data_IF_080828316506
#
_entry.id   IF_080828316506
#
_cell.length_a   1.000
_cell.length_b   1.000
_cell.length_c   1.000
_cell.angle_alpha   90.00
_cell.angle_beta   90.00
_cell.angle_gamma   90.00
#
_symmetry.space_group_name_H-M   'P 1'
#
loop_
_entity.id
_entity.type
_entity.pdbx_description
1 polymer ?
#
# COMPACT_ATOMS: atom_id res chain seq x y z
N UNK A 1 -2.25 18.10 -27.01
CA UNK A 1 -2.23 17.92 -25.73
C UNK A 1 -0.87 17.26 -24.96
N UNK A 2 0.03 16.51 -26.11
CA UNK A 2 1.64 16.42 -25.78
C UNK A 2 2.67 17.07 -25.47
N UNK A 3 2.64 18.63 -25.51
CA UNK A 3 3.93 19.20 -25.11
C UNK A 3 4.09 19.63 -23.72
N UNK A 4 3.18 19.43 -23.03
CA UNK A 4 2.84 20.58 -21.45
C UNK A 4 4.39 20.14 -21.19
N UNK A 5 5.06 19.11 -21.01
CA UNK A 5 6.82 19.28 -20.50
C UNK A 5 8.02 19.19 -20.98
N UNK A 6 7.51 19.62 -22.38
CA UNK A 6 9.06 20.70 -23.21
C UNK A 6 8.62 21.73 -23.37
N UNK A 7 8.11 22.32 -22.97
CA UNK A 7 7.52 23.48 -22.49
C UNK A 7 8.20 24.03 -21.03
N UNK A 8 9.46 24.35 -21.56
CA UNK A 8 10.39 25.04 -20.40
C UNK A 8 9.42 26.10 -19.40
N UNK A 9 9.16 27.07 -19.34
CA UNK A 9 7.48 27.45 -19.19
C UNK A 9 7.08 26.94 -18.30
N UNK A 10 6.01 25.95 -18.84
CA UNK A 10 5.37 25.33 -17.52
C UNK A 10 6.20 24.16 -16.85
N UNK A 11 7.27 23.93 -17.15
CA UNK A 11 8.12 22.82 -16.10
C UNK A 11 9.13 23.79 -15.11
N UNK A 12 9.26 25.15 -15.38
CA UNK A 12 9.40 26.36 -14.30
C UNK A 12 8.39 26.29 -13.27
N UNK A 13 7.32 26.53 -14.11
CA UNK A 13 5.73 26.57 -13.32
C UNK A 13 5.55 26.07 -12.61
N UNK A 14 5.74 25.09 -12.64
CA UNK A 14 5.62 23.32 -12.21
C UNK A 14 6.68 23.26 -10.99
N UNK A 15 7.43 23.56 -11.15
CA UNK A 15 8.50 23.27 -10.30
C UNK A 15 9.05 24.58 -9.45
N UNK A 16 8.53 25.73 -9.31
CA UNK A 16 8.60 26.90 -8.29
C UNK A 16 7.40 26.10 -7.51
N UNK A 17 7.74 26.50 -6.54
CA UNK A 17 6.07 26.00 -4.77
C UNK A 17 5.66 27.60 -4.78
N UNK A 18 4.47 27.10 -5.42
CA UNK A 18 3.23 28.12 -5.08
C UNK A 18 3.19 29.43 -6.30
N UNK A 19 3.93 29.10 -6.97
CA UNK A 19 3.49 29.99 -8.51
C UNK A 19 1.95 29.56 -9.00
N UNK A 20 2.08 28.44 -9.23
CA UNK A 20 1.08 27.49 -9.41
C UNK A 20 -0.16 27.96 -8.74
N UNK A 21 -0.50 27.87 -7.47
CA UNK A 21 -1.22 28.36 -6.24
C UNK A 21 -1.09 29.75 -6.74
N UNK A 22 -0.44 31.07 -6.66
CA UNK A 22 -0.72 32.38 -6.69
C UNK A 22 -1.75 32.17 -8.52
N UNK A 23 -1.24 31.60 -9.59
CA UNK A 23 -1.68 31.64 -10.74
C UNK A 23 -3.22 31.11 -11.03
N UNK A 24 -3.70 30.07 -10.27
CA UNK A 24 -4.71 29.23 -10.16
C UNK A 24 -5.55 29.03 -9.18
N UNK A 25 -5.67 29.64 -7.88
CA UNK A 25 -6.19 29.86 -6.64
C UNK A 25 -6.39 28.43 -6.10
N UNK A 26 -6.81 28.18 -5.14
CA UNK A 26 -7.30 27.06 -4.59
C UNK A 26 -8.14 26.15 -5.32
N UNK A 27 -9.16 26.60 -5.87
CA UNK A 27 -10.16 25.82 -6.57
C UNK A 27 -9.57 25.13 -7.85
N UNK A 28 -9.01 26.42 -8.69
CA UNK A 28 -8.67 26.50 -9.79
C UNK A 28 -7.05 25.27 -9.81
N UNK A 29 -6.56 24.73 -8.93
CA UNK A 29 -5.53 23.74 -8.50
C UNK A 29 -6.38 22.25 -8.70
N UNK A 30 -6.90 22.52 -7.32
CA UNK A 30 -8.42 20.95 -7.17
C UNK A 30 -8.82 20.64 -8.63
N UNK A 31 -9.96 21.83 -9.09
CA UNK A 31 -10.11 21.18 -10.33
C UNK A 31 -9.23 20.93 -11.55
N UNK A 32 -8.32 21.51 -11.37
CA UNK A 32 -6.66 20.86 -12.21
C UNK A 32 -6.46 19.90 -12.33
N UNK A 33 -6.31 19.17 -11.06
CA UNK A 33 -5.98 17.94 -10.35
C UNK A 33 -7.34 17.33 -10.52
N UNK A 34 -8.18 16.92 -10.99
CA UNK A 34 -9.92 16.30 -11.08
C UNK A 34 -9.43 15.96 -12.18
N UNK A 35 -9.39 17.11 -13.00
CA UNK A 35 -9.45 16.89 -14.71
C UNK A 35 -8.15 16.31 -15.15
N UNK A 36 -7.22 16.58 -14.86
CA UNK A 36 -5.86 16.12 -15.20
C UNK A 36 -6.05 14.04 -14.98
N UNK A 37 -6.42 14.05 -14.01
CA UNK A 37 -6.51 12.49 -13.42
C UNK A 37 -7.52 11.47 -14.20
N UNK A 38 -8.71 12.64 -14.65
CA UNK A 38 -9.51 12.00 -15.40
C UNK A 38 -9.16 11.81 -17.02
N UNK A 39 -8.03 12.79 -17.02
CA UNK A 39 -7.39 12.71 -18.21
C UNK A 39 -6.69 11.63 -18.53
N UNK A 40 -5.76 11.08 -17.04
CA UNK A 40 -5.02 10.00 -16.95
C UNK A 40 -5.48 8.76 -16.78
N UNK A 41 -6.69 8.61 -16.19
CA UNK A 41 -7.55 7.52 -16.88
C UNK A 41 -8.24 7.01 -18.07
N UNK A 42 -7.82 8.47 -18.94
CA UNK A 42 -8.20 7.88 -19.97
C UNK A 42 -6.78 7.68 -20.81
N UNK A 43 -5.41 8.17 -20.31
CA UNK A 43 -4.36 8.05 -21.19
C UNK A 43 -3.48 6.70 -20.82
N UNK A 44 -4.39 6.01 -19.65
CA UNK A 44 -3.88 4.64 -19.58
C UNK A 44 -4.17 3.43 -20.26
N UNK A 45 -4.86 3.70 -21.36
CA UNK A 45 -5.27 2.77 -22.31
C UNK A 45 -4.36 3.31 -23.81
N UNK A 46 -4.09 4.58 -23.65
CA UNK A 46 -3.21 4.62 -25.03
C UNK A 46 -1.73 4.98 -25.36
N UNK A 47 -1.23 5.49 -24.04
CA UNK A 47 0.13 5.39 -23.95
C UNK A 47 0.57 5.66 -22.29
N UNK A 48 1.18 4.90 -21.77
CA UNK A 48 1.91 4.80 -20.52
C UNK A 48 2.57 5.78 -20.18
N UNK A 49 3.76 6.48 -20.87
CA UNK A 49 4.56 7.96 -20.65
C UNK A 49 3.51 8.86 -20.56
N UNK A 50 2.67 9.44 -21.34
CA UNK A 50 1.74 10.20 -21.27
C UNK A 50 0.45 9.97 -19.71
N UNK A 51 0.17 8.95 -19.55
CA UNK A 51 -0.50 8.79 -18.49
C UNK A 51 0.15 8.94 -17.39
N UNK A 52 1.48 8.47 -16.90
CA UNK A 52 2.82 9.21 -16.20
C UNK A 52 3.09 11.08 -16.05
N UNK A 53 2.87 11.34 -17.19
CA UNK A 53 3.13 12.86 -17.30
C UNK A 53 1.94 13.45 -16.57
N UNK A 54 0.35 13.08 -16.96
CA UNK A 54 -1.00 13.42 -16.15
C UNK A 54 -0.79 13.46 -15.38
N UNK A 55 -0.36 12.30 -14.69
CA UNK A 55 -0.65 11.89 -13.41
C UNK A 55 0.52 12.95 -12.26
N UNK A 56 1.59 12.87 -13.23
CA UNK A 56 2.38 13.89 -12.45
C UNK A 56 1.76 15.33 -12.73
N UNK A 57 1.11 15.68 -13.42
CA UNK A 57 0.83 16.93 -13.66
C UNK A 57 -0.04 17.74 -12.60
N UNK A 58 -1.21 16.33 -12.33
CA UNK A 58 -2.29 16.30 -11.30
C UNK A 58 -1.86 16.20 -9.94
N UNK A 59 -0.69 15.64 -9.69
CA UNK A 59 -0.10 15.78 -8.16
C UNK A 59 0.61 17.11 -8.12
N UNK A 60 1.07 17.93 -9.01
CA UNK A 60 1.62 19.34 -8.59
C UNK A 60 0.41 20.30 -8.61
N UNK A 61 -0.47 20.14 -8.94
CA UNK A 61 -1.98 20.52 -8.87
C UNK A 61 -2.15 20.44 -7.21
N UNK A 62 -2.87 19.39 -6.87
CA UNK A 62 -2.79 18.58 -5.43
C UNK A 62 -1.31 19.69 -4.69
N UNK A 63 0.13 19.40 -4.78
CA UNK A 63 0.92 19.26 -4.35
C UNK A 63 0.95 21.16 -3.56
N UNK A 64 0.88 21.80 -4.86
CA UNK A 64 1.00 23.30 -4.23
C UNK A 64 -0.19 23.96 -3.89
N UNK A 65 -1.39 23.33 -3.32
CA UNK A 65 -1.89 23.28 -2.56
C UNK A 65 -1.65 23.25 -0.70
N UNK A 66 -0.89 22.00 -1.09
CA UNK A 66 -0.83 21.24 0.71
C UNK A 66 0.63 21.81 1.48
N UNK A 67 1.23 22.63 0.50
CA UNK A 67 2.45 23.16 1.10
C UNK A 67 2.55 24.03 1.50
N UNK A 68 1.28 24.85 1.20
CA UNK A 68 0.86 26.42 2.03
C UNK A 68 0.04 26.28 3.35
N UNK A 69 -0.27 24.73 3.23
CA UNK A 69 -1.04 24.53 4.60
C UNK A 69 -0.26 24.35 5.80
N UNK A 70 1.05 23.78 5.27
CA UNK A 70 2.22 23.81 6.77
C UNK A 70 3.08 24.13 6.61
N UNK A 71 3.08 25.36 7.42
CA UNK A 71 4.47 26.40 7.59
C UNK A 71 5.78 25.92 7.74
N UNK A 72 6.10 24.45 7.99
CA UNK A 72 7.24 24.09 8.43
C UNK A 72 7.77 22.69 7.52
N UNK A 73 7.12 22.31 6.99
CA UNK A 73 7.28 21.60 5.72
C UNK A 73 8.04 21.60 4.45
N UNK A 74 9.42 22.36 4.77
CA UNK A 74 10.32 22.65 3.74
C UNK A 74 10.87 21.26 2.59
N UNK A 75 11.00 20.18 2.86
CA UNK A 75 10.66 19.31 1.91
C UNK A 75 9.94 18.24 1.91
N UNK A 76 10.14 17.24 0.87
CA UNK A 76 9.05 16.02 0.35
C UNK A 76 8.74 15.31 1.47
N UNK A 77 10.07 15.06 1.98
CA UNK A 77 10.55 14.02 3.20
C UNK A 77 9.73 14.09 4.56
N UNK A 78 10.01 15.81 4.76
CA UNK A 78 9.08 16.08 6.19
C UNK A 78 7.71 15.31 6.65
N UNK A 79 7.34 15.41 5.41
CA UNK A 79 5.57 14.74 5.02
C UNK A 79 5.74 13.11 5.78
N UNK A 80 6.77 12.39 5.74
CA UNK A 80 6.63 10.99 5.95
C UNK A 80 6.40 11.40 7.57
N UNK A 81 7.01 12.14 8.38
CA UNK A 81 6.27 12.50 9.59
C UNK A 81 4.94 12.60 10.16
N UNK A 82 4.62 13.48 9.28
CA UNK A 82 3.59 13.70 9.83
C UNK A 82 1.84 13.09 9.71
N UNK A 83 1.82 13.20 10.70
CA UNK A 83 0.67 12.39 11.48
C UNK A 83 -0.54 13.59 11.99
N UNK A 84 -1.95 13.55 11.72
CA UNK A 84 -2.75 14.60 11.53
C UNK A 84 -3.70 13.91 12.58
N UNK A 85 -3.84 14.64 13.81
CA UNK A 85 -4.98 14.36 14.71
C UNK A 85 -6.31 14.74 14.21
N UNK A 86 -7.69 14.08 14.71
CA UNK A 86 -9.22 14.16 13.86
C UNK A 86 -9.52 15.77 14.00
N UNK A 87 -9.14 16.69 15.08
CA UNK A 87 -8.89 18.23 15.25
C UNK A 87 -8.34 18.97 14.18
N UNK A 88 -7.90 18.47 13.42
CA UNK A 88 -6.83 19.27 12.47
C UNK A 88 -7.52 20.04 10.78
N UNK A 89 -8.23 20.79 11.05
CA UNK A 89 -8.30 21.94 9.85
C UNK A 89 -7.70 21.46 8.75
N UNK A 90 -7.84 21.37 7.57
CA UNK A 90 -6.95 21.11 6.80
C UNK A 90 -6.49 22.55 6.10
N UNK A 91 -7.62 23.33 6.11
CA UNK A 91 -7.22 24.97 5.88
C UNK A 91 -8.02 25.60 6.84
N UNK A 92 -7.97 26.45 7.62
CA UNK A 92 -8.42 27.09 8.46
C UNK A 92 -9.16 28.11 7.81
N UNK A 93 -10.64 27.77 8.05
CA UNK A 93 -11.48 28.95 7.46
C UNK A 93 -11.76 28.74 5.74
N UNK A 94 -11.77 27.64 5.54
CA UNK A 94 -11.79 26.88 4.59
C UNK A 94 -12.59 25.76 4.77
N UNK A 95 -14.16 25.73 4.20
CA UNK A 95 -14.89 24.56 4.02
C UNK A 95 -14.74 23.83 2.60
N UNK A 96 -14.09 22.71 2.51
CA UNK A 96 -14.38 21.89 1.05
C UNK A 96 -15.20 21.33 0.97
N UNK A 97 -16.38 20.84 1.65
CA UNK A 97 -17.49 20.54 1.87
C UNK A 97 -18.44 20.87 1.69
N UNK A 98 -18.68 22.30 1.90
CA UNK A 98 -20.11 23.12 1.83
C UNK A 98 -20.62 23.65 0.51
N UNK A 99 -19.78 23.58 -0.50
CA UNK A 99 -20.01 24.21 -1.29
C UNK A 99 -20.36 22.61 -2.67
N UNK A 100 -21.14 21.81 -3.08
CA UNK A 100 -21.22 20.83 -3.63
C UNK A 100 -20.26 21.54 -5.18
N UNK A 101 -21.40 22.26 -5.60
CA UNK A 101 -21.03 23.03 -7.14
C UNK A 101 -19.56 23.61 -7.60
N UNK A 102 -18.53 23.84 -6.56
CA UNK A 102 -17.30 24.58 -6.57
C UNK A 102 -16.61 22.87 -6.86
N UNK A 103 -16.95 22.06 -5.55
CA UNK A 103 -16.15 20.70 -5.55
C UNK A 103 -16.65 19.68 -5.07
N UNK A 104 -16.48 18.38 -5.64
CA UNK A 104 -17.66 17.80 -5.13
C UNK A 104 -16.76 16.84 -4.43
N UNK A 105 -16.50 16.23 -3.41
CA UNK A 105 -15.48 15.81 -2.29
C UNK A 105 -15.47 13.94 -2.50
N UNK A 106 -16.26 13.43 -3.68
CA UNK A 106 -16.12 11.94 -3.83
C UNK A 106 -15.01 12.21 -5.12
N UNK A 107 -15.17 12.88 -5.90
CA UNK A 107 -14.33 13.12 -6.66
C UNK A 107 -12.56 13.18 -6.83
N UNK A 108 -12.74 14.35 -5.83
CA UNK A 108 -11.36 14.62 -5.08
C UNK A 108 -10.65 13.31 -4.51
N UNK A 109 -11.50 12.76 -3.58
CA UNK A 109 -11.32 11.05 -3.15
C UNK A 109 -11.17 10.51 -4.12
N UNK A 110 -11.68 10.24 -4.88
CA UNK A 110 -11.26 9.24 -5.95
C UNK A 110 -9.95 9.85 -6.97
N UNK A 111 -9.79 10.87 -7.15
CA UNK A 111 -8.38 11.61 -7.48
C UNK A 111 -7.22 11.61 -6.80
N UNK A 112 -7.49 11.66 -4.97
CA UNK A 112 -6.32 11.66 -4.59
C UNK A 112 -6.33 9.97 -4.39
N UNK A 113 -7.01 9.33 -4.40
CA UNK A 113 -6.86 7.55 -4.18
C UNK A 113 -6.14 7.26 -5.70
N UNK A 114 -6.52 7.80 -6.70
CA UNK A 114 -6.28 7.17 -7.70
C UNK A 114 -4.79 7.47 -8.39
N UNK A 115 -4.39 9.02 -7.95
CA UNK A 115 -3.28 9.60 -8.14
C UNK A 115 -2.12 8.69 -7.20
N UNK A 116 -2.37 8.62 -6.18
CA UNK A 116 -1.31 8.29 -4.90
C UNK A 116 -1.17 7.11 -5.43
N UNK A 117 -2.27 5.79 -5.71
CA UNK A 117 -1.84 4.64 -6.34
C UNK A 117 -1.50 4.25 -8.12
N UNK A 118 -1.13 5.38 -8.31
CA UNK A 118 -0.79 5.16 -9.78
C UNK A 118 0.84 5.59 -9.60
N UNK A 119 0.48 7.10 -9.16
CA UNK A 119 2.46 7.30 -8.85
C UNK A 119 3.42 6.40 -7.84
N UNK A 120 2.74 5.76 -6.53
CA UNK A 120 3.36 4.90 -5.94
C UNK A 120 3.76 3.51 -7.11
N UNK A 121 3.21 3.32 -8.03
CA UNK A 121 3.66 2.28 -8.79
C UNK A 121 4.54 2.41 -9.65
N UNK A 122 4.82 3.92 -9.87
CA UNK A 122 6.07 4.19 -10.90
C UNK A 122 7.22 4.35 -9.68
N UNK A 123 7.43 4.23 -8.57
CA UNK A 123 8.41 4.30 -7.51
C UNK A 123 8.74 5.76 -7.61
N UNK A 124 7.68 7.00 -7.82
CA UNK A 124 8.66 8.22 -7.34
C UNK A 124 7.65 8.89 -6.24
N UNK A 125 9.11 8.14 -5.66
CA UNK A 125 8.21 7.76 -3.96
C UNK A 125 8.44 9.05 -2.87
N UNK A 126 9.19 9.83 -3.14
CA UNK A 126 9.67 11.32 -2.42
C UNK A 126 8.22 12.03 -3.18
N UNK A 127 8.26 12.46 -4.31
CA UNK A 127 7.12 13.36 -5.07
C UNK A 127 6.01 13.29 -4.45
N UNK A 128 5.45 11.96 -3.79
CA UNK A 128 4.31 11.85 -3.95
C UNK A 128 3.93 11.75 -2.17
N UNK A 129 5.04 11.95 -1.42
CA UNK A 129 4.56 11.99 0.22
C UNK A 129 3.52 12.85 0.84
N UNK A 130 3.54 14.52 -0.03
CA UNK A 130 2.88 15.35 0.12
C UNK A 130 1.10 15.12 -0.10
N UNK A 131 1.25 14.17 -1.44
CA UNK A 131 -0.50 14.07 -2.11
C UNK A 131 -0.51 12.92 -1.39
N UNK A 132 -0.13 12.28 -0.90
CA UNK A 132 -0.37 10.86 0.33
C UNK A 132 -1.15 11.75 2.07
N UNK A 133 -0.35 12.33 2.47
CA UNK A 133 -0.55 12.87 3.34
C UNK A 133 -1.91 13.79 3.07
N UNK A 134 -1.95 14.76 2.39
CA UNK A 134 -3.28 15.40 2.05
C UNK A 134 -4.79 14.39 1.61
N UNK A 135 -4.20 13.23 1.33
CA UNK A 135 -5.36 12.22 1.26
C UNK A 135 -5.88 11.61 2.16
N UNK A 136 -4.68 10.95 3.40
CA UNK A 136 -5.31 10.33 4.96
C UNK A 136 -6.02 11.69 5.43
N UNK A 137 -5.17 13.02 5.11
CA UNK A 137 -6.23 14.17 5.93
C UNK A 137 -7.57 14.27 5.44
N UNK A 138 -7.29 14.83 4.45
CA UNK A 138 -8.80 14.70 3.73
C UNK A 138 -10.04 13.68 3.97
N UNK A 139 -9.25 12.50 4.08
CA UNK A 139 -10.07 11.04 4.29
C UNK A 139 -10.87 10.74 5.43
N UNK A 140 -9.70 11.42 6.17
CA UNK A 140 -10.11 11.38 7.55
C UNK A 140 -11.36 12.13 8.51
N UNK A 141 -11.14 13.53 7.40
CA UNK A 141 -11.75 14.87 7.54
C UNK A 141 -13.11 14.84 6.98
N UNK A 142 -13.33 13.90 6.00
CA UNK A 142 -14.29 12.85 5.30
C UNK A 142 -15.36 11.74 5.89
N UNK A 143 -14.51 11.43 7.08
CA UNK A 143 -14.91 10.25 7.95
C UNK A 143 -15.27 8.66 7.40
N UNK A 144 -14.42 8.95 6.04
CA UNK A 144 -14.22 7.96 5.59
C UNK A 144 -13.07 7.06 5.84
N UNK A 145 -13.71 5.53 6.50
CA UNK A 145 -12.55 4.32 7.07
C UNK A 145 -11.73 4.01 6.31
N UNK A 146 -12.30 3.30 4.90
CA UNK A 146 -11.71 2.50 3.95
C UNK A 146 -10.81 3.04 3.42
N UNK A 147 -10.74 4.57 2.85
CA UNK A 147 -9.81 5.60 2.34
C UNK A 147 -8.97 5.98 2.61
N UNK A 148 -9.40 6.21 4.36
CA UNK A 148 -8.34 6.59 5.66
C UNK A 148 -7.40 5.10 5.83
N UNK A 149 -7.61 3.58 5.53
CA UNK A 149 -7.01 2.68 5.48
C UNK A 149 -5.85 2.74 4.38
N UNK A 150 -6.91 2.88 3.19
CA UNK A 150 -6.02 3.22 1.73
C UNK A 150 -5.12 3.70 1.71
N UNK A 151 -5.61 5.13 2.17
CA UNK A 151 -4.12 6.19 2.02
C UNK A 151 -2.69 5.51 3.30
N UNK A 152 -3.31 4.91 4.12
CA UNK A 152 -2.66 4.83 5.45
C UNK A 152 -1.41 3.50 4.45
N UNK A 153 -2.19 2.51 4.13
CA UNK A 153 -1.70 1.13 3.27
C UNK A 153 -0.48 1.57 2.10
N UNK A 154 -1.08 2.51 1.13
CA UNK A 154 -0.44 3.72 0.10
C UNK A 154 0.78 4.02 0.70
N UNK A 155 0.75 4.79 1.90
CA UNK A 155 1.94 5.84 2.36
C UNK A 155 2.68 4.43 3.06
N UNK A 156 2.20 3.29 3.65
CA UNK A 156 3.43 2.29 4.27
C UNK A 156 3.86 2.00 3.38
N UNK A 157 3.26 1.17 2.17
CA UNK A 157 4.46 1.43 0.36
C UNK A 157 5.00 2.01 0.17
N UNK A 158 4.84 3.05 0.20
CA UNK A 158 6.09 4.47 -0.10
C UNK A 158 7.19 4.63 1.02
N UNK A 159 6.76 4.04 2.14
CA UNK A 159 7.70 4.59 3.46
C UNK A 159 8.91 3.52 3.37
N UNK A 160 8.29 2.38 3.19
CA UNK A 160 9.17 0.53 2.99
C UNK A 160 10.08 1.33 1.78
N UNK A 161 9.45 1.57 0.76
CA UNK A 161 10.23 1.94 -0.68
C UNK A 161 11.28 2.61 -0.04
N UNK A 162 11.47 4.15 0.70
CA UNK A 162 12.33 4.52 0.69
C UNK A 162 13.28 4.02 2.08
N UNK A 163 13.21 3.33 2.75
CA UNK A 163 14.21 2.97 3.22
C UNK A 163 13.52 3.45 5.05
N UNK A 164 12.57 4.09 5.20
CA UNK A 164 12.14 4.48 6.69
C UNK A 164 10.94 4.31 7.38
N UNK A 165 12.21 3.51 8.23
CA UNK A 165 11.19 1.94 9.17
C UNK A 165 10.86 2.33 10.34
N UNK A 166 11.32 3.44 10.97
CA UNK A 166 10.21 4.12 11.72
C UNK A 166 9.46 4.15 11.58
N UNK A 167 8.81 5.50 10.66
CA UNK A 167 7.73 5.87 10.17
C UNK A 167 7.12 4.73 9.71
N UNK A 168 7.73 3.41 9.12
CA UNK A 168 7.01 2.48 8.54
C UNK A 168 6.26 1.76 9.24
N UNK A 169 6.68 1.30 10.64
CA UNK A 169 6.29 0.92 11.73
C UNK A 169 5.47 1.22 12.61
N UNK A 170 5.25 2.66 12.62
CA UNK A 170 4.56 3.64 13.32
C UNK A 170 2.99 3.41 12.35
N UNK A 171 2.72 3.52 11.37
CA UNK A 171 1.88 3.23 10.41
C UNK A 171 1.25 1.82 10.65
N UNK A 172 2.20 0.59 10.81
CA UNK A 172 1.86 -0.68 11.41
C UNK A 172 1.07 -0.90 12.24
N UNK A 173 1.72 -0.06 13.14
CA UNK A 173 1.16 -0.11 14.81
C UNK A 173 -0.44 0.61 14.61
N UNK A 174 0.03 2.24 14.23
CA UNK A 174 -1.37 2.53 14.24
C UNK A 174 -2.64 1.71 13.52
N UNK A 175 -2.25 1.33 12.77
CA UNK A 175 -3.44 0.03 11.80
C UNK A 175 -3.65 -1.01 12.44
N UNK A 176 -2.89 -1.51 13.41
CA UNK A 176 -3.14 -2.89 14.42
C UNK A 176 -4.12 -2.25 15.71
N UNK A 177 -3.71 -1.35 15.93
CA UNK A 177 -4.08 -0.44 17.24
C UNK A 177 -5.71 -0.26 16.95
N UNK A 178 -5.86 0.16 15.69
CA UNK A 178 -7.10 1.44 14.93
C UNK A 178 -6.58 2.32 15.32
N UNK A 179 -5.65 3.06 16.14
CA UNK A 179 -5.32 4.26 16.04
C UNK A 179 -5.36 5.37 15.13
N UNK A 180 -6.26 6.25 15.69
CA UNK A 180 -6.48 7.90 14.59
C UNK A 180 -7.33 7.44 13.78
N UNK A 181 -8.26 6.11 13.29
CA UNK A 181 -9.48 5.99 12.46
C UNK A 181 -10.68 7.00 13.28
N UNK A 182 -11.46 7.47 11.99
CA UNK A 182 -12.43 8.05 11.71
C UNK A 182 -13.48 7.23 12.50
N UNK A 183 -13.98 7.85 14.05
CA UNK A 183 -14.69 7.50 14.60
C UNK A 183 -16.23 7.50 14.14
N UNK A 184 -16.82 6.36 14.04
CA UNK A 184 -18.42 6.03 13.29
C UNK A 184 -19.33 6.31 14.43
N UNK A 185 -19.09 6.71 15.94
CA UNK A 185 -19.85 7.22 16.74
C UNK A 185 -19.53 8.26 17.21
N UNK A 186 -20.74 9.46 17.55
CA UNK A 186 -20.19 11.09 18.48
C UNK A 186 -19.58 10.40 19.81
N UNK A 187 -19.52 9.11 20.13
CA UNK A 187 -18.66 8.96 21.77
C UNK A 187 -17.69 7.99 20.92
N UNK A 188 -16.23 8.87 20.86
CA UNK A 188 -15.00 8.57 20.55
C UNK A 188 -14.65 6.75 21.10
N UNK A 189 -14.01 6.30 20.06
CA UNK A 189 -12.54 5.40 20.56
C UNK A 189 -13.43 4.26 19.84
N UNK A 190 -13.05 3.52 18.88
CA UNK A 190 -12.47 2.39 18.38
C UNK A 190 -11.46 1.47 19.72
N UNK A 191 -11.60 1.56 20.53
CA UNK A 191 -10.65 1.07 21.49
C UNK A 191 -11.04 -0.34 21.83
N UNK A 192 -10.62 -1.25 21.51
CA UNK A 192 -10.70 -2.55 21.95
C UNK A 192 -10.90 -2.61 22.95
N UNK A 193 -11.78 -3.24 23.84
CA UNK A 193 -12.08 -3.00 25.42
C UNK A 193 -11.50 -3.56 26.07
N UNK A 194 -10.41 -2.78 26.65
CA UNK A 194 -9.38 -3.17 28.10
C UNK A 194 -8.75 -2.05 28.36
N UNK A 195 -9.60 -0.50 28.01
CA UNK A 195 -8.56 0.74 28.06
C UNK A 195 -9.09 1.68 30.10
N UNK A 196 -9.59 0.61 30.94
CA UNK A 196 -9.98 1.06 32.00
C UNK A 196 -9.12 0.69 33.02
N UNK A 197 -8.30 -0.25 32.60
CA UNK A 197 -7.60 -1.16 33.67
C UNK A 197 -6.12 -1.10 33.41
N UNK A 198 -5.47 -0.11 32.72
CA UNK A 198 -3.78 -0.13 32.92
C UNK A 198 -2.89 1.33 33.49
N UNK A 199 -2.69 1.17 34.68
CA UNK A 199 -1.86 2.33 34.96
C UNK A 199 -0.71 2.63 34.50
N UNK A 200 -0.05 3.85 34.03
CA UNK A 200 1.22 4.24 33.36
C UNK A 200 0.91 4.07 32.00
N UNK A 201 0.69 5.25 31.52
CA UNK A 201 0.90 5.51 29.81
C UNK A 201 2.31 5.61 29.21
N UNK A 202 2.98 4.12 29.17
CA UNK A 202 4.13 3.67 28.94
C UNK A 202 4.03 4.60 27.11
N UNK A 203 5.18 5.44 26.81
CA UNK A 203 5.32 5.63 25.24
C UNK A 203 4.89 5.11 24.59
N UNK A 204 4.67 4.45 23.43
CA UNK A 204 4.21 3.91 22.42
C UNK A 204 5.92 4.09 21.71
N UNK A 205 6.38 2.84 21.61
CA UNK A 205 7.61 2.46 21.84
C UNK A 205 7.95 1.95 20.16
N UNK A 206 8.95 2.67 19.49
CA UNK A 206 8.54 2.52 17.13
C UNK A 206 10.09 2.40 17.41
N UNK A 207 10.30 1.37 16.40
CA UNK A 207 11.30 1.21 15.58
C UNK A 207 12.46 2.57 15.45
N UNK A 208 13.63 2.18 16.20
CA UNK A 208 14.71 3.22 16.00
C UNK A 208 15.74 3.26 14.34
N UNK A 209 15.72 4.14 13.63
CA UNK A 209 16.02 3.69 12.47
C UNK A 209 17.92 4.27 13.19
N UNK A 210 18.15 4.69 14.07
CA UNK A 210 19.52 5.67 14.55
C UNK A 210 20.17 4.30 14.84
N UNK A 211 19.56 3.12 15.73
CA UNK A 211 19.93 2.42 15.89
C UNK A 211 19.85 1.31 15.30
N UNK A 212 21.34 0.34 15.41
CA UNK A 212 21.19 -1.23 14.73
C UNK A 212 19.97 -1.89 14.95
N UNK A 213 19.62 -2.89 13.52
CA UNK A 213 18.53 -3.66 13.85
C UNK A 213 19.02 -4.85 14.63
N UNK A 214 19.78 -4.98 15.46
CA UNK A 214 20.21 -5.91 16.00
C UNK A 214 20.36 -5.47 17.69
N UNK A 215 19.74 -4.13 17.90
CA UNK A 215 20.16 -3.60 18.91
C UNK A 215 18.96 -4.39 19.75
N UNK A 216 18.95 -4.64 21.23
CA UNK A 216 17.82 -5.14 22.37
C UNK A 216 16.54 -4.37 22.03
N UNK A 217 16.94 -3.35 21.94
CA UNK A 217 15.50 -2.39 21.68
C UNK A 217 15.14 -2.25 20.38
N UNK A 218 15.42 -2.45 19.78
CA UNK A 218 15.06 -3.33 18.21
C UNK A 218 14.45 -4.56 17.53
N UNK A 219 14.74 -5.41 18.26
CA UNK A 219 14.79 -6.87 18.48
C UNK A 219 13.55 -7.28 19.17
N UNK A 220 13.13 -6.15 20.75
CA UNK A 220 12.24 -6.37 21.11
C UNK A 220 11.08 -5.80 20.89
N UNK A 221 11.28 -5.11 19.47
CA UNK A 221 10.07 -4.47 18.81
C UNK A 221 9.70 -5.24 17.87
N UNK A 222 10.60 -5.64 17.21
CA UNK A 222 10.41 -6.41 16.10
C UNK A 222 9.64 -8.22 16.10
N UNK A 223 10.41 -9.13 17.98
CA UNK A 223 9.62 -9.38 18.88
C UNK A 223 8.30 -10.15 18.51
N UNK A 224 7.84 -8.87 19.13
CA UNK A 224 6.15 -8.41 19.17
C UNK A 224 5.80 -8.33 18.11
N UNK A 225 6.60 -7.82 17.13
CA UNK A 225 5.76 -7.21 15.80
C UNK A 225 6.02 -8.67 14.45
N UNK A 226 6.45 -8.85 14.77
CA UNK A 226 6.65 -10.83 14.50
C UNK A 226 4.91 -11.57 14.62
N UNK A 227 5.11 -11.45 16.34
CA UNK A 227 3.61 -12.24 16.42
C UNK A 227 2.25 -11.69 16.57
N UNK A 228 2.39 -9.86 15.91
CA UNK A 228 0.85 -9.30 16.11
C UNK A 228 0.28 -9.75 14.77
N UNK A 229 -0.93 -9.56 14.87
CA UNK A 229 -1.69 -9.70 13.68
C UNK A 229 -2.85 -8.62 13.93
N UNK A 230 -3.76 -8.52 12.71
CA UNK A 230 -4.70 -7.98 12.43
C UNK A 230 -6.17 -8.93 13.34
N UNK A 231 -6.22 -7.92 14.37
CA UNK A 231 -7.60 -8.48 15.05
C UNK A 231 -8.64 -8.27 14.26
N UNK A 232 -9.37 -9.60 14.72
CA UNK A 232 -10.63 -10.09 13.19
C UNK A 232 -11.77 -9.21 13.45
N UNK A 233 -11.73 -7.71 14.63
CA UNK A 233 -12.57 -6.48 14.79
C UNK A 233 -11.63 -5.91 13.74
N UNK A 234 -10.80 -5.39 13.28
CA UNK A 234 -10.10 -4.44 12.76
C UNK A 234 -10.08 -5.02 10.87
N UNK A 235 -10.07 -6.06 10.94
CA UNK A 235 -10.13 -7.25 9.75
C UNK A 235 -11.24 -6.91 8.74
N UNK A 236 -12.75 -6.94 10.03
CA UNK A 236 -13.75 -7.21 9.69
C UNK A 236 -14.03 -5.19 8.91
N UNK A 237 -13.83 -4.40 9.52
CA UNK A 237 -13.81 -2.88 9.42
C UNK A 237 -12.93 -2.59 8.23
N UNK A 238 -11.83 -2.89 7.81
CA UNK A 238 -11.03 -2.87 7.04
C UNK A 238 -11.56 -3.45 5.52
N UNK A 239 -12.30 -4.85 5.84
CA UNK A 239 -12.76 -5.36 4.48
C UNK A 239 -11.83 -6.44 4.22
N UNK A 240 -11.79 -7.53 3.47
CA UNK A 240 -11.07 -8.65 3.15
C UNK A 240 -9.58 -8.01 2.16
N UNK A 241 -10.32 -7.24 1.09
CA UNK A 241 -9.06 -6.71 0.19
C UNK A 241 -7.90 -5.88 0.93
N UNK A 242 -8.36 -4.66 1.89
CA UNK A 242 -7.44 -4.13 3.08
C UNK A 242 -6.52 -5.01 3.65
N UNK A 243 -7.50 -5.86 4.13
CA UNK A 243 -7.18 -6.77 4.96
C UNK A 243 -5.48 -7.89 4.47
N UNK A 244 -5.80 -7.81 3.40
CA UNK A 244 -4.83 -8.82 2.61
C UNK A 244 -3.69 -8.17 1.97
N UNK A 245 -4.14 -6.67 1.30
CA UNK A 245 -2.78 -5.67 1.10
C UNK A 245 -2.14 -5.69 2.56
N UNK A 246 -3.17 -5.27 3.65
CA UNK A 246 -2.10 -5.21 4.52
C UNK A 246 -1.06 -5.95 5.24
N UNK A 247 -1.66 -7.56 4.99
CA UNK A 247 -0.26 -8.50 5.32
C UNK A 247 0.49 -8.56 4.54
N UNK A 248 0.38 -8.44 2.76
CA UNK A 248 1.26 -8.22 1.82
C UNK A 248 2.53 -7.15 2.48
N UNK A 249 1.83 -6.05 2.73
CA UNK A 249 2.86 -5.04 3.24
C UNK A 249 3.85 -5.16 4.57
N UNK A 250 3.16 -5.57 5.31
CA UNK A 250 3.90 -6.57 6.60
C UNK A 250 4.77 -7.52 6.11
N UNK A 251 4.75 -8.47 4.85
CA UNK A 251 5.53 -9.31 4.66
C UNK A 251 6.71 -8.22 3.73
N UNK A 252 6.23 -7.60 2.96
CA UNK A 252 7.10 -6.41 2.34
C UNK A 252 8.09 -5.50 2.99
N UNK A 253 7.36 -5.37 4.44
CA UNK A 253 8.19 -4.57 5.55
C UNK A 253 9.05 -5.70 6.44
N UNK A 254 8.98 -6.73 6.10
CA UNK A 254 10.16 -7.78 7.02
C UNK A 254 11.08 -7.77 5.79
N UNK A 255 10.95 -8.24 4.74
CA UNK A 255 11.69 -8.89 3.69
C UNK A 255 12.64 -7.30 3.76
N UNK A 256 11.75 -6.10 3.17
CA UNK A 256 13.31 -5.16 2.71
C UNK A 256 13.85 -4.67 4.25
N UNK A 257 13.58 -4.90 5.38
CA UNK A 257 14.24 -5.23 6.84
C UNK A 257 15.71 -5.97 6.51
N UNK A 258 15.23 -7.12 6.22
CA UNK A 258 16.10 -8.18 6.12
C UNK A 258 17.37 -7.99 5.02
N UNK A 259 16.95 -7.17 4.08
CA UNK A 259 17.65 -6.66 2.52
C UNK A 259 19.23 -5.81 3.67
N UNK A 260 18.66 -4.86 4.56
CA UNK A 260 19.49 -4.13 5.07
C UNK A 260 20.94 -5.07 6.28
N UNK A 261 19.98 -6.48 6.42
CA UNK A 261 21.15 -6.91 6.73
C UNK A 261 21.94 -7.92 5.85
N UNK A 262 23.70 -7.63 5.92
CA UNK A 262 24.26 -8.14 4.86
C UNK A 262 24.73 -9.43 5.00
N UNK A 263 23.82 -10.20 5.29
CA UNK A 263 24.47 -11.66 5.64
C UNK A 263 23.31 -12.36 4.64
N UNK A 264 23.90 -14.22 4.28
CA UNK A 264 22.84 -14.72 3.87
C UNK A 264 21.82 -15.18 4.27
N UNK A 265 20.44 -15.66 4.21
CA UNK A 265 19.53 -16.17 5.13
C UNK A 265 19.63 -17.80 5.10
N UNK A 266 19.06 -18.31 6.05
CA UNK A 266 19.28 -19.28 6.24
C UNK A 266 17.62 -19.94 6.67
N UNK A 267 16.86 -20.28 5.30
CA UNK A 267 15.80 -21.24 6.18
C UNK A 267 15.59 -22.11 6.81
N UNK A 268 16.27 -22.87 7.09
CA UNK A 268 16.50 -24.35 7.96
C UNK A 268 16.18 -23.65 9.30
N UNK A 269 16.68 -22.79 9.81
CA UNK A 269 17.10 -22.21 10.98
C UNK A 269 15.13 -21.71 11.43
N UNK A 270 14.74 -21.21 10.31
CA UNK A 270 13.29 -20.21 10.42
C UNK A 270 12.61 -21.80 10.51
N UNK A 271 12.26 -22.76 9.94
CA UNK A 271 11.95 -23.85 9.96
C UNK A 271 11.79 -24.91 11.24
N UNK A 272 12.92 -24.79 12.01
CA UNK A 272 13.35 -25.56 13.27
C UNK A 272 12.84 -24.73 14.25
N UNK A 273 12.11 -23.32 13.73
CA UNK A 273 12.14 -22.19 15.15
C UNK A 273 10.36 -22.76 16.03
N UNK A 274 10.25 -23.11 17.17
CA UNK A 274 8.85 -22.57 17.66
C UNK A 274 8.38 -21.79 16.79
N UNK A 275 8.37 -20.55 16.49
CA UNK A 275 7.63 -19.56 15.66
C UNK A 275 7.03 -20.01 14.43
N UNK A 276 7.37 -20.88 13.64
CA UNK A 276 7.10 -21.30 12.38
C UNK A 276 5.61 -21.89 12.99
N UNK A 277 5.72 -23.03 13.98
CA UNK A 277 5.11 -23.81 14.67
C UNK A 277 3.68 -22.70 14.88
N UNK A 278 3.76 -22.06 15.88
CA UNK A 278 3.06 -20.61 16.69
C UNK A 278 2.10 -20.05 15.65
N UNK A 279 3.13 -19.48 14.25
CA UNK A 279 2.40 -19.11 13.44
C UNK A 279 1.43 -19.76 12.63
N UNK A 280 1.81 -21.22 12.52
CA UNK A 280 0.79 -21.93 11.59
C UNK A 280 -0.07 -22.97 13.06
N UNK A 281 0.16 -23.15 14.00
CA UNK A 281 -1.06 -23.40 14.63
C UNK A 281 -2.13 -22.78 15.33
N UNK A 282 -1.89 -21.06 15.57
CA UNK A 282 -3.07 -19.89 15.35
C UNK A 282 -4.16 -20.39 14.20
N UNK A 283 -4.10 -21.02 13.68
CA UNK A 283 -4.84 -21.22 12.35
C UNK A 283 -5.70 -22.15 12.15
N UNK A 284 -5.46 -23.18 13.48
CA UNK A 284 -6.19 -24.61 13.34
C UNK A 284 -7.15 -24.28 14.68
N UNK A 285 -7.42 -23.85 15.89
CA UNK A 285 -8.05 -23.78 16.72
C UNK A 285 -9.05 -23.32 17.01
N UNK A 286 -10.06 -23.21 16.85
CA UNK A 286 -10.73 -22.36 17.55
C UNK A 286 -11.24 -22.13 19.02
N UNK A 287 -10.64 -22.62 19.81
CA UNK A 287 -10.53 -22.74 21.01
C UNK A 287 -9.81 -21.38 21.84
N UNK A 288 -9.05 -20.59 20.64
CA UNK A 288 -8.61 -19.15 21.75
C UNK A 288 -9.40 -18.05 21.28
N UNK A 289 -10.57 -19.08 21.52
CA UNK A 289 -11.54 -17.71 22.00
C UNK A 289 -11.87 -17.80 23.43
N UNK A 290 -11.29 -18.11 24.42
CA UNK A 290 -11.50 -18.60 25.79
C UNK A 290 -10.30 -17.70 26.55
N UNK A 291 -9.55 -17.84 25.63
CA UNK A 291 -7.76 -17.49 26.43
C UNK A 291 -8.20 -15.74 26.43
N UNK A 292 -8.52 -15.30 25.99
CA UNK A 292 -9.12 -14.01 25.93
C UNK A 292 -10.28 -13.13 26.87
N UNK A 293 -10.87 -14.26 27.17
CA UNK A 293 -12.21 -13.59 27.90
C UNK A 293 -12.15 -14.54 29.24
N UNK A 294 -11.75 -13.25 30.20
CA UNK A 294 -11.72 -13.67 31.72
C UNK A 294 -11.23 -15.02 32.74
N UNK A 295 -9.92 -14.60 32.65
CA UNK A 295 -9.61 -15.01 33.48
C UNK A 295 -8.44 -13.87 33.78
N UNK A 296 -8.14 -13.25 35.65
CA UNK A 296 -6.57 -12.61 35.97
C UNK A 296 -5.65 -13.45 35.24
N UNK A 297 -4.43 -13.17 34.30
CA UNK A 297 -3.40 -12.70 33.92
C UNK A 297 -2.67 -12.32 35.37
N UNK A 298 -2.36 -13.67 35.98
CA UNK A 298 -1.87 -12.99 37.55
C UNK A 298 0.00 -13.61 37.11
N UNK A 299 0.42 -12.50 37.29
CA UNK A 299 1.80 -12.60 37.05
C UNK A 299 2.58 -13.70 37.39
N UNK A 300 3.34 -14.43 36.12
CA UNK A 300 3.92 -15.57 36.75
C UNK A 300 3.67 -17.05 35.32
N UNK A 301 3.06 -17.02 34.32
CA UNK A 301 3.30 -17.38 33.43
C UNK A 301 3.88 -17.10 31.88
N UNK A 302 5.28 -16.85 31.78
CA UNK A 302 5.72 -16.35 31.22
C UNK A 302 5.97 -17.26 29.69
N UNK A 303 4.74 -17.01 28.64
CA UNK A 303 5.69 -17.48 27.26
C UNK A 303 6.63 -16.89 26.93
N UNK A 304 7.34 -17.94 26.83
CA UNK A 304 8.74 -17.27 25.99
C UNK A 304 8.66 -16.76 25.09
N UNK A 305 8.28 -15.69 24.62
CA UNK A 305 7.71 -14.50 23.87
C UNK A 305 8.99 -13.94 22.77
N UNK A 306 10.33 -14.36 23.06
CA UNK A 306 11.47 -13.86 23.23
C UNK A 306 11.96 -14.49 21.78
N UNK A 307 12.34 -14.33 20.98
CA UNK A 307 12.87 -15.15 20.04
C UNK A 307 14.32 -14.84 19.14
N UNK A 308 14.45 -13.67 19.49
CA UNK A 308 15.78 -13.09 19.81
C UNK A 308 16.59 -12.45 21.13
N UNK A 309 15.87 -13.41 22.01
CA UNK A 309 17.17 -13.10 23.82
C UNK A 309 17.45 -13.89 23.75
N UNK A 310 18.24 -14.64 23.36
CA UNK A 310 19.31 -15.94 23.32
C UNK A 310 20.63 -15.23 22.66
N UNK A 311 21.59 -15.30 23.66
CA UNK A 311 23.07 -14.76 22.68
C UNK A 311 23.24 -15.33 21.44
N UNK A 312 22.87 -16.66 21.71
CA UNK A 312 23.32 -17.36 19.95
C UNK A 312 21.94 -17.07 18.58
N UNK A 313 20.80 -16.71 19.12
CA UNK A 313 19.82 -16.17 17.96
C UNK A 313 19.71 -14.22 17.73
N UNK A 314 20.80 -14.04 18.40
CA UNK A 314 21.14 -12.14 17.93
C UNK A 314 22.15 -12.75 16.81
N UNK A 315 22.56 -13.57 16.50
CA UNK A 315 23.48 -13.64 15.03
C UNK A 315 22.74 -12.83 13.73
N UNK A 316 23.30 -12.17 13.38
CA UNK A 316 22.51 -11.32 11.77
C UNK A 316 22.41 -12.19 10.38
N UNK A 317 22.61 -14.07 11.00
CA UNK A 317 22.50 -14.99 10.31
C UNK A 317 20.80 -15.25 10.67
N UNK A 318 20.37 -14.94 12.36
CA UNK A 318 19.11 -15.77 12.81
C UNK A 318 18.23 -14.63 12.17
N UNK A 319 18.70 -13.67 13.05
CA UNK A 319 17.57 -12.55 12.66
C UNK A 319 16.98 -12.21 11.45
N UNK A 320 18.24 -12.57 10.30
CA UNK A 320 18.07 -12.39 8.74
C UNK A 320 16.97 -13.12 8.16
N UNK A 321 17.44 -14.83 8.94
CA UNK A 321 16.55 -15.71 8.13
C UNK A 321 15.34 -16.10 8.98
N UNK A 322 14.56 -15.58 9.94
CA UNK A 322 13.33 -15.40 10.92
C UNK A 322 12.59 -13.86 10.05
N UNK A 323 13.51 -13.15 9.62
CA UNK A 323 12.54 -11.95 8.85
C UNK A 323 12.05 -12.27 7.58
N UNK A 324 13.27 -13.22 6.53
CA UNK A 324 13.01 -13.38 5.59
C UNK A 324 11.66 -14.67 5.62
N UNK A 325 11.94 -15.78 6.72
CA UNK A 325 11.05 -16.77 6.36
C UNK A 325 9.95 -16.29 6.94
N UNK A 326 9.48 -14.99 7.81
CA UNK A 326 8.11 -14.77 8.32
C UNK A 326 7.55 -13.74 7.10
N UNK A 327 8.09 -13.37 6.63
CA UNK A 327 7.78 -12.28 4.90
C UNK A 327 7.41 -13.42 4.54
N UNK A 328 7.93 -14.26 4.07
CA UNK A 328 7.94 -15.50 3.21
C UNK A 328 6.23 -16.21 3.66
N UNK A 329 6.14 -16.82 4.37
CA UNK A 329 5.16 -17.42 5.45
C UNK A 329 4.15 -16.35 5.29
N UNK A 330 4.10 -14.89 5.39
CA UNK A 330 3.01 -14.01 4.88
C UNK A 330 3.07 -13.83 3.88
N UNK A 331 3.49 -13.89 2.68
CA UNK A 331 3.64 -13.61 1.38
C UNK A 331 2.71 -15.21 1.07
N UNK A 332 2.71 -16.16 0.84
CA UNK A 332 2.84 -17.13 0.83
C UNK A 332 0.72 -17.42 1.33
N UNK A 333 0.59 -17.73 2.16
CA UNK A 333 -0.47 -17.23 2.97
C UNK A 333 -1.42 -15.97 1.86
N UNK A 334 -1.04 -14.90 2.12
CA UNK A 334 -2.04 -13.94 0.88
C UNK A 334 -2.22 -14.52 -0.52
N UNK A 335 -0.97 -15.54 -0.95
CA UNK A 335 -1.18 -16.17 -2.72
C UNK A 335 -2.49 -17.73 -1.94
N UNK A 336 -2.28 -18.11 -1.11
CA UNK A 336 -3.48 -19.44 -0.75
C UNK A 336 -4.63 -18.52 -0.34
N UNK A 337 -5.02 -17.07 0.23
CA UNK A 337 -6.19 -16.89 -0.06
C UNK A 337 -6.90 -16.25 -0.88
N UNK A 338 -5.44 -15.45 -2.32
CA UNK A 338 -5.67 -15.05 -3.21
C UNK A 338 -5.93 -16.01 -4.09
N UNK A 339 -6.13 -17.79 -4.00
CA UNK A 339 -6.39 -19.10 -4.78
C UNK A 339 -7.46 -19.75 -4.32
N UNK A 340 -7.58 -20.00 -3.10
CA UNK A 340 -8.75 -20.57 -2.65
C UNK A 340 -10.13 -20.11 -3.17
N UNK A 341 -10.45 -18.89 -3.63
CA UNK A 341 -10.97 -17.96 -4.03
C UNK A 341 -11.76 -19.04 -5.46
N UNK A 342 -10.50 -19.67 -5.88
CA UNK A 342 -10.71 -20.39 -7.26
C UNK A 342 -10.28 -22.16 -7.29
N UNK A 343 -11.03 -22.71 -6.53
CA UNK A 343 -10.52 -24.05 -5.90
C UNK A 343 -11.23 -24.87 -7.73
N UNK A 344 -11.65 -24.25 -8.58
CA UNK A 344 -12.27 -25.20 -9.87
C UNK A 344 -10.99 -24.99 -10.67
N UNK A 345 -10.17 -24.19 -11.23
CA UNK A 345 -9.34 -24.28 -11.69
C UNK A 345 -7.75 -24.46 -11.45
N UNK A 346 -7.30 -25.92 -12.05
CA UNK A 346 -6.11 -26.71 -11.79
C UNK A 346 -5.61 -25.80 -13.19
N UNK A 347 -5.75 -24.90 -13.69
CA UNK A 347 -5.01 -24.48 -14.59
C UNK A 347 -5.74 -22.62 -14.41
N UNK A 348 -4.72 -21.96 -13.92
CA UNK A 348 -5.20 -20.38 -13.05
C UNK A 348 -6.30 -19.64 -12.62
N UNK A 349 -6.08 -18.83 -11.67
CA UNK A 349 -7.50 -18.40 -11.69
C UNK A 349 -8.19 -17.52 -12.45
N UNK A 350 -9.17 -18.06 -13.28
CA UNK A 350 -10.01 -17.13 -14.46
C UNK A 350 -11.28 -16.04 -13.68
N UNK A 351 -11.27 -15.99 -12.67
CA UNK A 351 -12.37 -15.26 -12.04
C UNK A 351 -11.84 -14.05 -11.05
N UNK A 352 -10.65 -13.94 -10.70
CA UNK A 352 -9.99 -13.08 -10.44
C UNK A 352 -10.47 -11.48 -10.60
N UNK A 353 -10.67 -10.63 -9.71
CA UNK A 353 -10.49 -8.59 -9.84
C UNK A 353 -8.86 -8.39 -10.60
N UNK A 354 -9.35 -7.49 -11.04
CA UNK A 354 -8.11 -6.69 -11.42
C UNK A 354 -6.96 -6.31 -10.30
N UNK A 355 -7.81 -5.93 -9.26
CA UNK A 355 -7.03 -5.89 -7.53
C UNK A 355 -6.40 -7.10 -7.28
N UNK A 356 -6.88 -7.88 -7.54
CA UNK A 356 -6.16 -9.16 -6.67
C UNK A 356 -5.19 -9.98 -7.84
N UNK A 357 -5.33 -9.70 -8.53
CA UNK A 357 -4.31 -9.94 -10.39
C UNK A 357 -3.31 -9.42 -9.60
N UNK A 358 -3.02 -8.08 -9.26
CA UNK A 358 -2.43 -7.20 -8.89
C UNK A 358 -1.38 -7.88 -7.84
N UNK A 359 -2.09 -7.78 -6.69
CA UNK A 359 -1.94 -7.96 -5.46
C UNK A 359 -1.24 -10.08 -5.31
N UNK A 360 -1.85 -10.65 -6.06
CA UNK A 360 -0.72 -11.75 -6.60
C UNK A 360 0.37 -11.83 -6.98
N UNK A 361 0.75 -10.52 -7.95
CA UNK A 361 1.91 -10.08 -9.29
C UNK A 361 3.11 -9.68 -7.64
N UNK A 362 2.11 -9.09 -7.04
CA UNK A 362 3.27 -8.50 -5.87
C UNK A 362 3.57 -9.19 -4.57
N UNK A 363 2.53 -10.04 -4.59
CA UNK A 363 2.97 -11.55 -3.47
C UNK A 363 4.06 -12.69 -4.54
N UNK A 364 4.14 -12.59 -6.03
CA UNK A 364 4.99 -13.79 -6.35
C UNK A 364 6.36 -12.95 -6.54
N UNK A 365 6.27 -11.45 -6.87
CA UNK A 365 7.38 -10.72 -7.32
C UNK A 365 8.56 -10.96 -5.81
N UNK A 366 7.22 -10.17 -4.59
CA UNK A 366 8.14 -10.67 -3.03
C UNK A 366 8.75 -12.13 -2.67
N UNK A 367 7.77 -13.17 -3.01
CA UNK A 367 8.80 -14.30 -3.03
C UNK A 367 9.94 -14.88 -3.66
N UNK A 368 9.86 -14.07 -5.02
CA UNK A 368 11.24 -13.96 -5.61
C UNK A 368 12.16 -13.46 -5.13
N UNK A 369 12.16 -12.33 -4.46
CA UNK A 369 13.11 -11.63 -3.24
C UNK A 369 13.58 -12.09 -2.43
N UNK A 370 12.63 -12.96 -1.69
CA UNK A 370 13.01 -13.79 -0.80
C UNK A 370 13.52 -14.83 -0.97
N UNK A 371 13.33 -15.39 -1.86
CA UNK A 371 14.71 -16.79 -2.52
C UNK A 371 16.15 -16.38 -3.17
N UNK A 372 15.58 -15.24 -3.83
CA UNK A 372 16.88 -14.61 -3.85
C UNK A 372 17.92 -13.93 -2.38
N UNK A 373 17.38 -13.62 -1.31
CA UNK A 373 18.10 -13.09 -0.23
C UNK A 373 18.22 -14.37 0.45
N UNK A 374 18.32 -15.80 0.26
CA UNK A 374 18.10 -17.32 0.48
C UNK A 374 19.62 -17.73 -0.33
N UNK A 375 19.63 -17.07 -1.54
CA UNK A 375 21.01 -17.75 -2.76
C UNK A 375 20.26 -19.04 -3.39
N UNK A 376 18.10 -18.83 -3.38
CA UNK A 376 17.84 -19.84 -3.80
C UNK A 376 17.59 -19.35 -5.43
N UNK A 377 18.67 -19.16 -6.39
CA UNK A 377 18.26 -18.50 -7.91
C UNK A 377 17.22 -19.18 -8.72
N UNK A 378 17.27 -20.28 -8.93
CA UNK A 378 16.71 -21.43 -9.13
C UNK A 378 15.35 -21.44 -9.23
N UNK A 379 14.50 -20.98 -7.95
CA UNK A 379 12.83 -21.09 -6.99
C UNK A 379 12.89 -19.31 -7.38
N UNK A 380 14.04 -18.32 -7.27
CA UNK A 380 14.25 -16.67 -7.35
C UNK A 380 13.13 -16.89 -8.99
N UNK A 381 13.92 -17.69 -9.85
CA UNK A 381 13.57 -17.40 -11.16
C UNK A 381 12.13 -18.48 -11.74
N UNK A 382 11.61 -19.32 -10.61
CA UNK A 382 10.14 -20.07 -11.11
C UNK A 382 9.06 -18.51 -10.62
N UNK A 383 9.40 -18.15 -9.95
CA UNK A 383 8.64 -17.39 -9.47
C UNK A 383 8.30 -15.88 -10.43
N UNK A 384 9.48 -15.66 -10.59
CA UNK A 384 9.72 -14.61 -11.87
C UNK A 384 9.04 -15.02 -12.92
N UNK A 385 9.51 -16.54 -13.14
CA UNK A 385 8.51 -16.98 -14.49
C UNK A 385 7.15 -16.91 -14.71
N UNK A 386 6.19 -17.30 -13.25
CA UNK A 386 5.38 -17.52 -13.10
C UNK A 386 4.69 -16.08 -13.42
N UNK A 387 5.06 -15.33 -12.69
CA UNK A 387 4.80 -13.79 -13.07
C UNK A 387 5.00 -13.51 -14.36
N UNK A 388 5.75 -13.53 -14.98
CA UNK A 388 5.60 -13.25 -16.53
C UNK A 388 4.65 -14.06 -17.66
N UNK A 389 4.03 -15.32 -16.63
CA UNK A 389 3.13 -15.89 -17.95
C UNK A 389 1.58 -15.68 -17.50
N UNK A 390 1.65 -15.43 -15.92
CA UNK A 390 0.22 -14.57 -15.44
C UNK A 390 0.40 -13.09 -16.84
N UNK A 391 1.60 -12.52 -16.84
CA UNK A 391 1.67 -11.16 -17.54
C UNK A 391 1.01 -11.44 -19.22
N UNK A 392 1.88 -12.90 -19.16
CA UNK A 392 1.32 -13.02 -20.94
C UNK A 392 -0.09 -13.57 -21.05
N UNK A 393 -0.43 -14.06 -20.26
CA UNK A 393 -1.78 -14.68 -20.36
C UNK A 393 -2.52 -13.49 -20.10
N UNK A 394 -2.33 -12.48 -19.42
CA UNK A 394 -3.83 -11.12 -19.38
C UNK A 394 -3.31 -10.48 -20.56
N UNK A 395 -2.40 -10.36 -21.28
CA UNK A 395 -1.91 -9.69 -22.24
C UNK A 395 -2.58 -10.21 -23.49
N UNK A 396 -2.50 -11.83 -23.98
CA UNK A 396 -3.09 -12.68 -25.07
C UNK A 396 -4.51 -12.33 -25.12
N UNK A 397 -5.31 -11.98 -24.58
CA UNK A 397 -6.31 -12.37 -24.69
C UNK A 397 -6.78 -11.02 -25.20
N UNK A 398 -6.21 -9.92 -25.51
CA UNK A 398 -6.28 -8.74 -26.86
C UNK A 398 -5.82 -8.92 -28.24
N UNK A 399 -4.97 -10.03 -28.46
CA UNK A 399 -4.46 -10.54 -29.67
C UNK A 399 -5.59 -11.15 -30.49
N UNK A 400 -6.34 -12.09 -29.76
CA UNK A 400 -7.41 -12.81 -30.86
C UNK A 400 -8.53 -12.02 -31.45
N UNK A 401 -9.25 -10.92 -31.16
CA UNK A 401 -9.94 -10.22 -31.40
C UNK A 401 -9.65 -9.22 -32.85
N UNK A 402 -8.39 -9.45 -33.15
CA UNK A 402 -8.27 -8.91 -34.32
C UNK A 402 -7.97 -9.21 -36.04
N UNK A 403 -8.89 -10.52 -36.27
CA UNK A 403 -8.90 -11.47 -37.25
C UNK A 403 -10.87 -11.59 -37.54
N UNK A 404 -11.81 -10.58 -37.63
CA UNK A 404 -12.72 -10.43 -38.25
C UNK A 404 -13.20 -9.05 -38.59
N UNK A 405 -12.83 -8.66 -39.59
CA UNK A 405 -13.23 -7.31 -40.40
C UNK A 405 -12.83 -7.11 -41.53
N UNK A 406 -12.47 -7.88 -42.06
CA UNK A 406 -12.09 -7.85 -44.06
C UNK A 406 -13.49 -8.23 -44.49
N UNK A 407 -14.72 -6.99 -44.69
CA UNK A 407 -15.51 -7.06 -45.08
C UNK A 407 -16.57 -5.67 -44.94
N UNK A 408 -16.11 -5.31 -46.42
CA UNK A 408 -16.59 -4.28 -47.25
C UNK A 408 -18.30 -3.58 -46.06
N UNK A 409 -17.59 -2.07 -46.34
CA UNK A 409 -18.98 -1.04 -47.12
C UNK A 409 -19.48 -0.03 -46.22
N UNK A 410 -19.09 0.91 -47.14
CA UNK A 410 -20.32 2.13 -46.74
C UNK A 410 -20.73 2.62 -45.59
N UNK A 411 -20.21 4.12 -45.16
CA UNK A 411 -20.62 5.50 -44.69
C UNK A 411 -21.96 5.52 -43.95
N UNK A 412 -22.11 6.24 -42.81
CA UNK A 412 -22.81 7.06 -42.41
C UNK A 412 -22.32 7.95 -40.88
N UNK A 413 -21.70 9.30 -40.81
CA UNK A 413 -21.91 9.84 -39.02
C UNK A 413 -22.96 9.29 -38.66
N UNK A 414 -23.44 9.40 -37.51
CA UNK A 414 -24.41 9.58 -36.55
C UNK A 414 -24.20 9.79 -35.06
N UNK A 415 -23.87 10.71 -34.40
CA UNK A 415 -23.55 10.45 -32.58
C UNK A 415 -25.11 10.12 -32.11
N UNK A 416 -24.69 8.60 -31.32
CA UNK A 416 -25.80 8.49 -29.99
C UNK A 416 -25.34 8.96 -28.90
N UNK A 417 -26.77 9.20 -28.24
CA UNK A 417 -26.89 10.37 -26.87
C UNK A 417 -26.02 9.41 -25.68
N UNK A 418 -25.16 9.82 -24.24
CA UNK A 418 -25.94 9.93 -23.40
C UNK A 418 -26.74 8.61 -22.79
N UNK A 419 -27.04 7.50 -22.83
CA UNK A 419 -27.90 6.67 -21.62
C UNK A 419 -27.08 5.57 -20.77
N UNK A 420 -26.86 5.98 -19.85
CA UNK A 420 -27.25 4.53 -18.67
C UNK A 420 -26.60 3.35 -19.07
N UNK A 421 -25.74 3.26 -18.03
CA UNK A 421 -25.93 1.35 -17.46
C UNK A 421 -25.57 0.09 -17.90
N UNK A 422 -23.95 -0.84 -17.03
CA UNK A 422 -24.42 -1.62 -17.86
C UNK A 422 -23.90 -2.38 -18.81
N UNK A 423 -22.33 -2.48 -18.57
CA UNK A 423 -21.85 -3.74 -19.26
C UNK A 423 -20.23 -3.86 -19.18
N UNK A 424 -19.38 -4.59 -18.20
CA UNK A 424 -18.11 -5.48 -18.28
C UNK A 424 -18.70 -5.92 -19.81
N UNK A 425 -17.39 -6.36 -20.56
CA UNK A 425 -15.82 -6.95 -20.10
C UNK A 425 -15.35 -6.20 -20.94
N UNK A 426 -14.70 -4.87 -20.16
CA UNK A 426 -13.06 -4.53 -20.84
C UNK A 426 -12.09 -4.36 -20.07
N UNK A 427 -11.70 -4.94 -18.87
CA UNK A 427 -11.58 -4.70 -17.55
C UNK A 427 -9.88 -5.19 -17.37
N UNK A 428 -9.68 -6.32 -17.92
CA UNK A 428 -8.50 -7.24 -17.84
C UNK A 428 -6.98 -7.05 -18.14
N UNK A 429 -6.98 -6.01 -19.48
CA UNK A 429 -5.75 -5.69 -20.17
C UNK A 429 -4.62 -4.55 -19.38
N UNK A 430 -5.53 -4.10 -18.58
CA UNK A 430 -5.13 -2.27 -17.34
C UNK A 430 -4.24 -2.62 -16.20
N UNK A 431 -3.93 -3.95 -16.06
CA UNK A 431 -3.35 -3.88 -14.92
C UNK A 431 -1.49 -4.05 -15.56
N UNK A 432 -1.87 -3.95 -16.48
CA UNK A 432 -0.29 -4.92 -17.38
C UNK A 432 0.36 -3.92 -17.64
N UNK A 433 -0.06 -2.73 -18.34
CA UNK A 433 1.07 -1.91 -18.95
C UNK A 433 1.23 -1.02 -18.22
N UNK A 434 0.30 -1.02 -16.59
CA UNK A 434 1.26 -0.12 -15.65
C UNK A 434 2.26 -0.72 -14.74
N UNK A 435 2.13 -2.31 -14.90
CA UNK A 435 3.25 -3.03 -14.14
C UNK A 435 4.37 -3.50 -15.18
N UNK A 436 4.42 -3.48 -16.26
CA UNK A 436 5.51 -3.53 -17.44
C UNK A 436 6.75 -2.66 -17.34
N UNK A 437 6.40 -1.56 -17.31
CA UNK A 437 7.37 -0.30 -17.67
C UNK A 437 7.69 0.01 -16.37
N UNK A 438 7.80 -0.33 -14.82
CA UNK A 438 7.75 0.55 -13.96
C UNK A 438 8.66 -0.57 -12.92
N UNK A 439 8.68 -1.37 -12.80
CA UNK A 439 8.94 -2.32 -11.69
C UNK A 439 10.36 -3.35 -12.03
N UNK A 440 10.31 -4.02 -13.34
CA UNK A 440 10.90 -4.55 -13.72
C UNK A 440 11.71 -4.98 -14.89
N UNK A 441 11.61 -3.53 -14.98
CA UNK A 441 13.18 -3.15 -16.55
C UNK A 441 14.59 -3.07 -15.88
N UNK A 442 14.19 -2.85 -14.76
CA UNK A 442 15.53 -2.97 -13.88
C UNK A 442 16.51 -4.26 -12.51
N UNK A 443 15.38 -5.34 -12.51
CA UNK A 443 15.34 -6.67 -12.18
C UNK A 443 15.96 -7.61 -13.30
N UNK A 444 15.32 -7.33 -14.82
CA UNK A 444 15.36 -8.04 -15.83
C UNK A 444 16.69 -8.13 -16.56
N UNK A 445 17.49 -7.18 -16.21
CA UNK A 445 19.03 -7.56 -16.70
C UNK A 445 19.58 -8.25 -16.10
N UNK A 446 19.68 -9.28 -15.55
CA UNK A 446 19.99 -10.67 -15.35
C UNK A 446 19.60 -11.70 -15.22
#
# INVERSE_FOLDING_TARGET
VTTWFKNDTLKTLLSSRGQLLQKCGIWGCLLGAIVTSKLAKYHIHLNCDQHLQTCLLSSYFLRSIFFYTLPHSEHDIDYATLFIDNSTYIWPGIQLTSDEFRLNPRSLMDTLAYICEALSRHDICLHILPVIALYDIFAVHCRNIQHTVQARLIRLRVLIQLDLFHEAHRIIQMLLDGQKLPSTHVSGRYQTSNADSIPLKLKPQYFDNSKSIISDYNLGILDVLLLTRLSPAMSRLYGSHLSIEFNYLLSLFFVRLASRIPVIANLDLFQSSELKQNLTTTITDPRYKTMLGGSRITSASKLKLYTFHDETTRSFVHVKSYLVGTGKLFAERCLNVLQQTDEMARDYPSNLQSFEYQLLIDCLSLLSECAHQCHLDQLAARYAMEVLKILSMIGEDNIYEKKVASGSAKRKASYPRLSAVSRYPRKKLNALNILFNTRYSHNLNV
#
